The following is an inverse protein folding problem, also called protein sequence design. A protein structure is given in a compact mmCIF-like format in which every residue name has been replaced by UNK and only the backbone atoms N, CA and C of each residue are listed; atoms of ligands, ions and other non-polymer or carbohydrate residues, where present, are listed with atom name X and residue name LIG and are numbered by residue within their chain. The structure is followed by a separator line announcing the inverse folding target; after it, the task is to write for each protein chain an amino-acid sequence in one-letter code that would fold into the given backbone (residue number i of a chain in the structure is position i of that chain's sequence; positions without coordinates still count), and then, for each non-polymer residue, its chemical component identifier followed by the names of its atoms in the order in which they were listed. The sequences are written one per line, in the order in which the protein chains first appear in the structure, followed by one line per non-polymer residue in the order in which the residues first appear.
data_IF_095788435579
#
_entry.id   IF_095788435579
#
_cell.length_a   1.000
_cell.length_b   1.000
_cell.length_c   1.000
_cell.angle_alpha   90.00
_cell.angle_beta   90.00
_cell.angle_gamma   90.00
#
_symmetry.space_group_name_H-M   'P 1'
#
loop_
_entity.id
_entity.type
_entity.pdbx_description
1 polymer ?
#
# COMPACT_ATOMS: atom_id res chain seq x y z
N UNK A 1 6.44 -11.77 -24.15
CA UNK A 1 7.34 -11.21 -22.92
C UNK A 1 6.97 -10.19 -22.05
N UNK A 2 6.06 -10.40 -21.18
CA UNK A 2 5.96 -9.53 -20.44
C UNK A 2 6.92 -8.86 -19.22
N UNK A 3 7.76 -8.33 -19.02
CA UNK A 3 8.57 -7.42 -17.80
C UNK A 3 7.70 -7.93 -16.96
N UNK A 4 8.45 -8.15 -16.31
CA UNK A 4 7.70 -8.55 -14.42
C UNK A 4 9.27 -8.02 -13.48
N UNK A 5 8.92 -6.57 -12.65
CA UNK A 5 9.82 -5.98 -11.70
C UNK A 5 9.74 -6.69 -10.60
N UNK A 6 10.84 -7.53 -10.24
CA UNK A 6 10.67 -8.24 -8.90
C UNK A 6 11.93 -7.94 -8.13
N UNK A 7 11.80 -8.46 -6.57
CA UNK A 7 12.12 -8.26 -5.57
C UNK A 7 13.54 -9.28 -5.90
N UNK A 8 14.29 -9.68 -5.12
CA UNK A 8 14.93 -10.69 -5.56
C UNK A 8 14.87 -11.76 -4.51
N UNK A 9 13.87 -11.83 -3.54
CA UNK A 9 12.98 -13.47 -2.90
C UNK A 9 12.07 -13.80 -3.71
N UNK A 10 11.19 -12.61 -4.17
CA UNK A 10 9.77 -12.70 -5.44
C UNK A 10 11.00 -13.31 -6.56
N UNK A 11 11.73 -13.17 -7.36
CA UNK A 11 12.59 -12.91 -8.77
C UNK A 11 12.92 -15.08 -8.49
N UNK A 12 13.27 -15.25 -7.31
CA UNK A 12 13.78 -16.85 -6.97
C UNK A 12 12.54 -17.20 -6.92
N UNK A 13 11.59 -17.27 -5.84
CA UNK A 13 9.92 -17.60 -5.49
C UNK A 13 9.42 -17.91 -6.76
N UNK A 14 9.51 -16.84 -7.87
CA UNK A 14 8.76 -17.40 -9.16
C UNK A 14 9.69 -17.95 -10.32
N UNK A 15 10.74 -18.27 -10.18
CA UNK A 15 11.84 -19.12 -10.78
C UNK A 15 11.85 -20.54 -10.35
N UNK A 16 11.85 -20.66 -9.18
CA UNK A 16 11.53 -21.85 -8.67
C UNK A 16 10.56 -23.14 -8.01
N UNK A 17 9.59 -22.11 -8.00
CA UNK A 17 7.86 -22.66 -7.78
C UNK A 17 6.76 -22.86 -8.89
N UNK A 18 6.40 -24.07 -9.26
CA UNK A 18 5.40 -24.10 -10.26
C UNK A 18 3.92 -23.36 -9.69
N UNK A 19 2.71 -22.64 -10.53
CA UNK A 19 3.14 -22.68 -11.92
C UNK A 19 4.16 -21.95 -12.44
N UNK A 20 4.57 -20.83 -11.51
CA UNK A 20 4.93 -19.79 -12.07
C UNK A 20 6.30 -19.40 -12.75
N UNK A 21 7.26 -20.62 -12.43
CA UNK A 21 8.25 -20.93 -13.13
C UNK A 21 7.51 -21.66 -14.49
N UNK A 22 7.39 -21.77 -14.81
CA UNK A 22 6.34 -22.26 -16.60
C UNK A 22 6.70 -20.93 -17.14
N UNK A 23 5.94 -19.97 -16.64
CA UNK A 23 5.83 -18.65 -17.32
C UNK A 23 7.33 -18.20 -17.58
N UNK A 24 8.15 -18.25 -16.51
CA UNK A 24 9.91 -17.89 -16.67
C UNK A 24 10.59 -18.80 -17.48
N UNK A 25 10.06 -20.02 -17.81
CA UNK A 25 10.97 -21.34 -18.76
C UNK A 25 9.82 -20.87 -19.61
N UNK A 26 9.15 -20.52 -20.32
CA UNK A 26 8.57 -20.30 -21.83
C UNK A 26 8.55 -18.72 -21.95
N UNK A 27 9.50 -18.27 -20.74
CA UNK A 27 9.40 -17.07 -21.79
C UNK A 27 8.27 -15.54 -21.80
N UNK A 28 6.94 -16.49 -21.19
CA UNK A 28 6.18 -15.37 -21.09
C UNK A 28 6.10 -14.01 -20.44
N UNK A 29 6.99 -14.33 -19.48
CA UNK A 29 7.41 -13.35 -18.23
C UNK A 29 8.74 -13.20 -18.62
N UNK A 30 9.21 -11.73 -18.27
CA UNK A 30 10.81 -11.72 -18.24
C UNK A 30 11.24 -10.72 -17.05
N UNK A 31 11.63 -11.45 -16.12
CA UNK A 31 12.15 -10.99 -14.44
C UNK A 31 13.27 -9.49 -14.87
N UNK A 32 12.79 -8.76 -14.26
CA UNK A 32 13.75 -7.59 -14.02
C UNK A 32 14.00 -7.25 -12.48
N UNK A 33 15.02 -6.98 -12.17
CA UNK A 33 15.50 -6.55 -10.58
C UNK A 33 14.83 -5.33 -10.28
N UNK A 34 14.31 -5.70 -8.98
CA UNK A 34 13.85 -4.72 -8.04
C UNK A 34 14.71 -4.38 -6.92
N UNK A 35 15.26 -3.39 -6.16
CA UNK A 35 16.03 -3.35 -5.40
C UNK A 35 15.82 -1.94 -4.70
N UNK A 36 15.49 -2.68 -3.18
CA UNK A 36 15.18 -1.09 -2.05
C UNK A 36 15.91 -0.55 -2.55
N UNK A 37 15.05 1.12 -2.89
CA UNK A 37 15.80 2.51 -2.53
C UNK A 37 16.77 2.69 -3.92
N UNK A 38 15.95 1.69 -4.90
CA UNK A 38 16.55 1.77 -5.88
C UNK A 38 15.72 2.25 -7.34
N UNK A 39 15.81 4.08 -7.86
CA UNK A 39 14.76 4.39 -8.87
C UNK A 39 14.94 3.18 -10.10
N UNK A 40 13.66 3.44 -10.15
CA UNK A 40 13.38 2.36 -12.07
C UNK A 40 12.68 3.87 -12.57
N UNK A 41 13.18 4.17 -13.92
CA UNK A 41 12.58 5.23 -15.04
C UNK A 41 11.46 4.23 -16.06
N UNK A 42 10.54 4.80 -15.85
CA UNK A 42 9.57 4.23 -17.27
C UNK A 42 8.83 5.56 -18.04
N UNK A 43 9.40 5.89 -18.75
CA UNK A 43 8.94 7.14 -19.46
C UNK A 43 9.56 8.43 -18.82
N UNK A 44 8.16 9.15 -18.52
CA UNK A 44 7.66 10.51 -17.55
C UNK A 44 7.92 10.45 -16.27
N UNK A 45 7.83 8.96 -16.04
CA UNK A 45 7.51 8.13 -14.33
C UNK A 45 8.92 8.02 -14.05
N UNK A 46 8.85 7.94 -12.72
CA UNK A 46 10.12 7.55 -11.93
C UNK A 46 9.78 6.47 -10.20
N UNK A 47 9.82 5.21 -10.37
CA UNK A 47 9.18 4.34 -9.13
C UNK A 47 10.51 3.45 -8.57
N UNK A 48 10.26 4.41 -6.83
CA UNK A 48 11.29 3.41 -6.09
C UNK A 48 10.39 2.51 -5.58
N UNK A 49 10.97 1.37 -4.96
CA UNK A 49 10.70 0.72 -3.93
C UNK A 49 11.13 0.51 -3.13
N UNK A 50 10.11 0.66 -1.59
CA UNK A 50 11.01 0.52 -0.40
C UNK A 50 10.22 -0.63 0.49
N UNK A 51 11.24 -1.21 1.23
CA UNK A 51 10.36 -2.46 2.17
C UNK A 51 9.72 -1.66 3.37
N UNK A 52 9.02 -2.85 3.38
CA UNK A 52 7.61 -2.39 4.64
C UNK A 52 7.27 -3.64 5.18
N UNK A 53 7.48 -3.95 6.61
CA UNK A 53 7.19 -4.81 7.46
C UNK A 53 5.69 -5.70 6.93
N UNK A 54 5.98 -6.81 6.67
CA UNK A 54 4.72 -7.47 6.45
C UNK A 54 5.00 -9.37 6.15
N UNK A 55 4.31 -10.33 6.06
CA UNK A 55 4.29 -11.31 6.41
C UNK A 55 4.94 -11.65 4.76
N UNK A 56 7.02 -11.90 5.23
CA UNK A 56 7.45 -12.21 3.99
C UNK A 56 7.92 -13.39 3.92
N UNK A 57 7.76 -14.85 4.48
CA UNK A 57 7.84 -15.70 4.20
C UNK A 57 8.57 -16.07 2.76
N UNK A 58 8.40 -15.75 2.35
CA UNK A 58 8.54 -16.38 0.63
C UNK A 58 9.05 -14.95 -0.44
N UNK A 59 8.81 -13.90 0.06
CA UNK A 59 9.17 -12.76 -0.94
C UNK A 59 9.04 -11.25 0.25
N UNK A 60 9.89 -10.60 -0.30
CA UNK A 60 9.81 -9.40 0.16
C UNK A 60 8.32 -9.01 0.21
N UNK A 61 8.08 -7.65 0.94
CA UNK A 61 6.73 -6.77 0.86
C UNK A 61 7.03 -5.33 0.80
N UNK A 62 6.96 -4.71 -0.09
CA UNK A 62 7.28 -3.46 -0.97
C UNK A 62 6.07 -2.28 -0.97
N UNK A 63 6.17 -1.60 -0.25
CA UNK A 63 5.75 0.08 -0.76
C UNK A 63 6.65 0.55 -2.24
N UNK A 64 5.91 1.46 -2.30
CA UNK A 64 6.63 2.26 -3.70
C UNK A 64 6.10 3.88 -3.34
N UNK A 65 7.25 4.34 -3.85
CA UNK A 65 7.16 6.21 -4.19
C UNK A 65 7.17 6.23 -5.88
N UNK A 66 5.96 6.96 -5.69
CA UNK A 66 5.71 7.01 -7.79
C UNK A 66 6.15 8.47 -7.71
N UNK A 67 6.96 9.20 -8.39
CA UNK A 67 7.17 10.36 -8.86
C UNK A 67 6.97 10.85 -10.55
N UNK A 68 5.70 11.68 -10.52
CA UNK A 68 5.30 11.96 -12.37
C UNK A 68 5.96 13.41 -12.46
N UNK A 69 5.89 14.06 -13.16
CA UNK A 69 6.29 15.27 -14.02
C UNK A 69 5.94 16.63 -12.90
N UNK A 70 4.42 16.08 -12.04
CA UNK A 70 3.93 17.32 -11.41
C UNK A 70 3.78 17.32 -9.57
N UNK A 71 3.55 15.92 -9.97
CA UNK A 71 3.37 15.43 -8.35
C UNK A 71 3.93 13.94 -8.04
N UNK A 72 3.81 13.42 -7.18
CA UNK A 72 4.33 12.21 -6.42
C UNK A 72 3.49 11.59 -5.48
N UNK A 73 3.37 10.51 -5.31
CA UNK A 73 2.84 9.55 -4.81
C UNK A 73 3.63 8.05 -4.18
N UNK A 74 2.98 7.80 -2.77
CA UNK A 74 3.47 6.41 -2.41
C UNK A 74 2.32 5.72 -2.09
N UNK A 75 2.41 4.28 -2.90
CA UNK A 75 1.47 3.26 -2.24
C UNK A 75 2.00 2.17 -1.70
N UNK A 76 1.54 1.83 -0.39
CA UNK A 76 2.04 0.91 0.55
C UNK A 76 0.27 -0.02 0.86
N UNK A 77 -0.29 -0.79 0.31
CA UNK A 77 -1.55 -1.35 -0.06
C UNK A 77 -1.65 -2.00 0.89
N UNK A 78 -0.32 -2.96 1.67
CA UNK A 78 -0.39 -4.17 2.64
C UNK A 78 1.22 -3.94 3.31
N UNK A 79 0.71 -3.84 4.40
CA UNK A 79 1.78 -3.57 5.80
C UNK A 79 1.14 -3.76 7.07
N UNK A 80 2.25 -4.48 8.21
CA UNK A 80 2.13 -4.76 9.06
C UNK A 80 1.65 -3.46 10.47
N UNK A 81 1.74 -3.37 11.52
CA UNK A 81 1.13 -2.00 12.50
C UNK A 81 2.45 -1.26 11.83
N UNK A 82 1.57 0.47 11.88
CA UNK A 82 2.78 1.25 11.63
C UNK A 82 4.05 1.25 13.16
N UNK A 83 3.63 0.65 14.17
CA UNK A 83 4.50 0.52 15.08
C UNK A 83 5.54 -0.22 14.54
N UNK A 84 5.47 -1.06 13.54
CA UNK A 84 6.42 -2.42 13.65
C UNK A 84 7.45 -1.93 12.01
N UNK A 85 7.27 -0.91 11.62
CA UNK A 85 7.82 0.29 10.72
C UNK A 85 8.74 1.34 11.36
N UNK A 86 9.93 1.35 10.86
CA UNK A 86 11.17 2.46 11.24
C UNK A 86 10.64 3.65 10.77
N UNK A 87 9.87 3.80 9.82
CA UNK A 87 10.05 4.96 8.93
C UNK A 87 8.51 5.77 9.65
N UNK A 88 8.70 6.71 9.64
CA UNK A 88 7.98 7.72 10.48
C UNK A 88 6.59 8.29 9.16
N UNK A 89 5.39 7.39 9.66
CA UNK A 89 4.26 7.44 8.30
C UNK A 89 4.12 8.73 8.31
N UNK A 90 3.93 9.76 9.39
CA UNK A 90 3.37 11.21 9.21
C UNK A 90 4.67 11.91 8.41
N UNK A 91 5.60 12.04 8.79
CA UNK A 91 6.74 12.71 8.45
C UNK A 91 7.11 12.41 6.29
N UNK A 92 6.63 10.93 6.28
CA UNK A 92 6.64 10.68 4.48
C UNK A 92 5.35 10.56 4.27
N UNK A 93 4.36 11.08 4.53
CA UNK A 93 2.82 11.73 4.03
C UNK A 93 3.64 13.38 3.45
N UNK A 94 4.28 14.05 4.43
CA UNK A 94 4.77 15.29 4.07
C UNK A 94 5.33 15.50 2.60
N UNK A 95 5.76 14.17 2.24
CA UNK A 95 7.26 14.91 0.64
C UNK A 95 6.42 14.07 -0.03
N UNK A 96 4.90 13.95 0.02
CA UNK A 96 4.38 13.52 -1.28
C UNK A 96 3.24 14.07 -1.65
N UNK A 97 2.28 14.41 -2.86
CA UNK A 97 1.01 14.65 -2.61
C UNK A 97 -0.31 13.80 -2.87
N UNK A 98 0.32 12.12 -2.76
CA UNK A 98 -1.09 11.23 -2.23
C UNK A 98 -0.34 10.72 -1.70
N UNK A 99 -1.16 9.58 -0.68
CA UNK A 99 -0.42 9.04 0.13
C UNK A 99 -1.69 7.39 0.06
N UNK A 100 -1.26 6.64 -0.91
CA UNK A 100 -2.50 5.58 -0.92
C UNK A 100 -1.59 4.39 -0.25
N UNK A 101 -2.94 4.14 1.53
CA UNK A 101 -2.61 3.18 2.36
C UNK A 101 -3.32 2.53 3.06
N UNK A 102 -2.80 1.25 3.32
CA UNK A 102 -3.43 0.14 3.63
C UNK A 102 -4.91 0.46 4.62
N UNK A 103 -5.93 0.10 4.21
CA UNK A 103 -7.35 0.38 5.34
C UNK A 103 -7.56 -1.15 5.15
N UNK A 104 -6.89 -2.12 4.67
CA UNK A 104 -7.53 -3.69 5.34
C UNK A 104 -8.59 -3.59 6.23
N UNK A 105 -8.82 -3.60 7.28
CA UNK A 105 -9.70 -3.49 8.27
C UNK A 105 -9.97 -1.85 9.25
N UNK A 106 -11.29 -1.78 9.24
CA UNK A 106 -11.78 -0.22 9.70
C UNK A 106 -11.16 -0.30 11.37
N UNK A 107 -11.54 -0.97 12.24
CA UNK A 107 -11.55 -1.20 13.39
C UNK A 107 -11.23 -2.96 13.72
N UNK A 108 -10.75 -3.09 15.29
CA UNK A 108 -11.41 -4.19 16.38
C UNK A 108 -12.44 -4.65 16.04
N UNK A 109 -13.33 -6.34 16.04
CA UNK A 109 -13.95 -6.43 16.24
C UNK A 109 -14.94 -6.86 14.52
N UNK A 110 -14.61 -5.90 13.78
CA UNK A 110 -15.19 -6.06 12.55
C UNK A 110 -15.16 -7.37 12.11
N UNK A 111 -14.50 -8.63 12.10
CA UNK A 111 -14.69 -9.94 11.95
C UNK A 111 -15.69 -10.67 13.36
N UNK A 112 -16.59 -11.07 13.29
CA UNK A 112 -17.47 -11.86 14.33
C UNK A 112 -16.99 -12.87 14.51
N UNK A 113 -16.71 -13.10 15.72
CA UNK A 113 -16.11 -14.52 16.35
C UNK A 113 -14.29 -14.42 15.77
N UNK A 114 -14.28 -14.03 15.18
CA UNK A 114 -12.44 -13.77 15.33
C UNK A 114 -11.66 -13.30 16.13
N UNK A 115 -10.53 -13.40 16.91
CA UNK A 115 -9.86 -12.77 17.71
C UNK A 115 -9.08 -12.01 16.66
N UNK A 116 -9.24 -10.69 16.62
CA UNK A 116 -8.76 -9.60 15.70
C UNK A 116 -7.11 -9.18 15.93
N UNK A 117 -7.15 -9.38 17.58
CA UNK A 117 -5.64 -9.17 17.83
C UNK A 117 -4.25 -9.67 17.49
N UNK A 118 -4.56 -10.56 16.95
CA UNK A 118 -3.51 -11.15 15.73
C UNK A 118 -3.90 -10.65 14.70
N UNK A 119 -4.52 -10.09 14.05
CA UNK A 119 -4.28 -9.39 12.89
C UNK A 119 -3.23 -7.88 12.90
N UNK A 120 -2.27 -8.07 11.62
CA UNK A 120 -1.27 -7.34 11.66
C UNK A 120 -1.54 -6.08 10.94
N UNK A 121 -2.25 -6.10 10.30
CA UNK A 121 -2.93 -5.15 9.52
C UNK A 121 -2.84 -3.36 10.63
N UNK A 122 -2.50 -2.15 10.37
CA UNK A 122 -2.98 -1.30 10.87
C UNK A 122 -4.62 -0.84 10.68
N UNK A 123 -5.16 -0.70 11.72
CA UNK A 123 -6.58 -0.50 11.46
C UNK A 123 -6.78 0.96 10.88
N UNK A 124 -8.14 1.36 10.01
CA UNK A 124 -8.02 2.69 9.87
C UNK A 124 -8.10 3.86 10.94
N UNK A 125 -8.75 3.11 12.05
CA UNK A 125 -8.84 3.92 13.49
C UNK A 125 -8.00 4.52 13.90
N UNK A 126 -6.53 3.38 13.49
CA UNK A 126 -5.44 3.67 14.27
C UNK A 126 -4.39 4.62 13.19
N UNK A 127 -4.60 4.13 12.33
CA UNK A 127 -3.75 5.00 11.19
C UNK A 127 -4.24 6.75 11.56
N UNK A 128 -5.72 6.65 11.59
CA UNK A 128 -6.18 7.88 11.44
C UNK A 128 -6.12 8.81 13.24
N UNK A 129 -5.68 7.72 14.05
CA UNK A 129 -5.15 8.55 15.25
C UNK A 129 -3.45 8.57 14.89
N UNK A 130 -2.82 7.98 14.69
CA UNK A 130 -1.23 8.31 14.19
C UNK A 130 -1.16 9.34 13.15
N UNK A 131 -2.24 9.92 12.62
CA UNK A 131 -1.64 10.85 11.67
C UNK A 131 -2.63 12.30 12.47
N UNK A 132 -3.58 12.33 13.00
CA UNK A 132 -4.22 12.92 13.60
C UNK A 132 -3.68 14.33 14.07
N UNK A 133 -2.15 14.70 14.25
CA UNK A 133 -1.56 15.65 14.23
C UNK A 133 -1.53 16.56 13.05
N UNK A 134 -1.66 16.23 11.98
CA UNK A 134 -1.65 16.81 10.92
C UNK A 134 -2.20 17.95 10.65
N UNK A 135 -2.02 18.62 9.43
CA UNK A 135 -3.38 19.74 9.14
C UNK A 135 -3.66 19.09 8.28
N UNK A 136 -4.94 19.35 8.29
CA UNK A 136 -5.99 19.16 6.93
C UNK A 136 -5.66 18.68 5.47
N UNK A 137 -4.91 20.11 5.08
CA UNK A 137 -4.16 19.61 3.67
C UNK A 137 -3.08 18.63 4.09
N UNK A 138 -2.34 17.79 4.88
CA UNK A 138 -1.76 16.93 4.60
C UNK A 138 -2.52 15.58 4.80
N UNK A 139 -3.80 15.63 6.00
CA UNK A 139 -4.51 14.33 6.17
C UNK A 139 -5.16 13.87 4.38
N UNK A 140 -5.59 15.52 4.18
CA UNK A 140 -6.03 14.81 2.46
C UNK A 140 -5.43 14.88 1.54
N UNK A 141 -4.05 14.33 1.73
CA UNK A 141 -3.19 13.60 1.25
C UNK A 141 -3.43 12.50 0.96
N UNK A 142 -3.96 11.86 1.80
CA UNK A 142 -4.05 10.38 2.72
C UNK A 142 -5.56 9.21 1.55
N UNK A 143 -5.34 8.78 1.42
CA UNK A 143 -6.62 7.97 0.40
C UNK A 143 -6.28 6.32 0.92
N UNK A 144 -7.88 6.18 1.63
CA UNK A 144 -7.29 4.64 2.53
C UNK A 144 -8.09 3.72 0.98
N UNK A 145 -7.18 2.68 0.83
CA UNK A 145 -7.06 1.50 0.17
C UNK A 145 -6.57 0.04 0.68
N UNK A 146 -7.26 -0.57 -0.01
CA UNK A 146 -7.23 -2.41 -0.40
C UNK A 146 -8.11 -2.83 1.06
N UNK A 147 -9.25 -2.13 0.88
CA UNK A 147 -10.53 -2.93 1.93
C UNK A 147 -10.68 -4.52 1.85
N UNK A 148 -10.64 -4.89 2.78
CA UNK A 148 -11.33 -6.26 3.28
C UNK A 148 -12.64 -6.09 3.02
N UNK A 149 -13.36 -7.09 2.47
CA UNK A 149 -15.42 -7.05 2.20
C UNK A 149 -15.74 -6.89 3.21
N UNK A 150 -15.44 -6.93 4.53
CA UNK A 150 -16.25 -6.89 5.95
C UNK A 150 -16.37 -5.44 5.58
N UNK A 151 -15.00 -4.47 5.35
CA UNK A 151 -14.79 -2.97 5.62
C UNK A 151 -16.09 -1.95 5.76
N UNK A 152 -16.38 -1.43 6.19
CA UNK A 152 -17.24 -0.71 6.57
C UNK A 152 -17.47 0.56 5.35
N UNK A 153 -16.13 1.11 4.80
CA UNK A 153 -15.49 2.05 4.05
C UNK A 153 -16.12 1.62 2.67
N UNK A 154 -16.44 0.61 2.01
CA UNK A 154 -17.16 -0.21 0.91
C UNK A 154 -18.21 0.61 1.00
N UNK A 155 -18.83 0.98 1.72
CA UNK A 155 -20.02 1.52 1.66
C UNK A 155 -19.76 2.97 1.71
N UNK A 156 -19.69 4.02 0.73
CA UNK A 156 -20.15 5.47 0.89
C UNK A 156 -20.69 6.38 1.95
N UNK A 157 -21.76 5.90 1.68
CA UNK A 157 -23.01 6.52 2.82
C UNK A 157 -22.58 5.75 4.60
N UNK A 158 -21.63 4.92 4.95
CA UNK A 158 -21.60 4.65 6.18
C UNK A 158 -21.34 5.37 6.88
N UNK A 159 -21.45 5.47 8.39
CA UNK A 159 -21.49 6.61 9.37
C UNK A 159 -19.43 6.42 9.60
N UNK A 160 -18.49 5.29 9.15
CA UNK A 160 -17.52 5.24 9.42
C UNK A 160 -16.56 6.23 7.98
N UNK A 161 -17.48 5.74 6.76
CA UNK A 161 -16.83 6.40 5.47
C UNK A 161 -17.07 8.35 5.66
N UNK A 162 -18.55 8.40 6.23
CA UNK A 162 -18.90 9.73 6.65
C UNK A 162 -17.58 10.63 7.29
N UNK A 163 -17.13 9.21 8.60
CA UNK A 163 -16.78 10.00 9.88
C UNK A 163 -14.98 10.24 9.16
N UNK A 164 -14.11 9.34 8.53
CA UNK A 164 -13.05 9.28 7.70
C UNK A 164 -12.88 10.92 7.09
N UNK A 165 -13.94 11.18 6.37
CA UNK A 165 -14.07 12.31 5.47
C UNK A 165 -14.38 13.21 5.87
N UNK A 166 -14.89 13.66 6.92
CA UNK A 166 -15.04 14.73 8.16
C UNK A 166 -13.95 15.04 8.74
N UNK A 167 -13.13 14.08 8.45
CA UNK A 167 -11.50 13.98 9.48
C UNK A 167 -10.55 14.18 8.30
N UNK A 168 -10.83 14.80 7.11
CA UNK A 168 -10.12 14.84 6.14
C UNK A 168 -9.25 14.39 5.36
N UNK A 169 -9.82 12.54 5.51
CA UNK A 169 -9.07 11.64 4.77
C UNK A 169 -9.71 11.57 3.61
N UNK A 170 -9.47 10.27 2.67
CA UNK A 170 -9.92 10.06 1.14
C UNK A 170 -9.93 8.70 1.50
N UNK A 171 -10.61 8.28 0.25
CA UNK A 171 -11.49 7.00 0.18
C UNK A 171 -11.18 6.63 -0.87
N UNK A 172 -10.49 5.49 -1.37
CA UNK A 172 -10.22 5.37 -2.57
C UNK A 172 -11.43 4.66 -2.92
N UNK A 173 -11.89 4.61 -4.17
CA UNK A 173 -12.91 3.90 -5.27
C UNK A 173 -12.39 3.66 -6.35
N UNK A 174 -12.98 2.53 -7.19
CA UNK A 174 -12.89 1.93 -8.31
C UNK A 174 -12.89 3.04 -9.04
N UNK A 175 -12.07 3.40 -10.40
CA UNK A 175 -12.39 4.21 -11.32
C UNK A 175 -11.52 5.42 -11.03
N UNK A 176 -10.91 5.80 -9.82
CA UNK A 176 -10.50 7.03 -8.98
C UNK A 176 -8.95 7.40 -10.31
N UNK A 177 -8.98 8.51 -10.27
CA UNK A 177 -7.71 8.82 -11.39
C UNK A 177 -7.08 10.11 -10.57
N UNK A 178 -5.94 9.67 -10.00
CA UNK A 178 -4.30 10.74 -9.80
C UNK A 178 -3.58 11.07 -10.64
N UNK A 179 -3.59 12.21 -10.82
CA UNK A 179 -2.88 12.86 -11.91
C UNK A 179 -1.47 13.46 -11.15
N UNK A 180 -0.21 12.84 -11.58
CA UNK A 180 0.90 12.33 -11.23
C UNK A 180 2.03 13.65 -12.16
#
# INVERSE_FOLDING_TARGET
NIPVFAMPRMSDYLKENGPWSQLVSYKNIVLRPLKHDKTLSFGALSVTPFLVPHRDEYSETVGYRIEGPNKSAIFIPDINKWSDWQTNLAELIKTVDYALIDATFFADGELPGRDMSRVQHPYVVESMALLEGLSVEERNKVWFIHMNHTNPLLNTQSKESKSVQSKGFNIAIEGIRLIL
#
